data_IF_006855323639
#
_entry.id   IF_006855323639
#
_cell.length_a   1.000
_cell.length_b   1.000
_cell.length_c   1.000
_cell.angle_alpha   90.00
_cell.angle_beta   90.00
_cell.angle_gamma   90.00
#
_symmetry.space_group_name_H-M   'P 1'
#
loop_
_entity.id
_entity.type
_entity.pdbx_description
1 polymer ?
#
# COMPACT_ATOMS: atom_id res chain seq x y z
N UNK A 1 12.07 -11.55 -1.82
CA UNK A 1 10.63 -11.41 -2.17
C UNK A 1 9.42 -12.47 -1.97
N UNK A 2 9.98 -14.07 -3.04
CA UNK A 2 9.19 -15.04 -2.36
C UNK A 2 8.80 -15.44 -1.21
N UNK A 3 9.51 -14.98 -0.37
CA UNK A 3 9.82 -16.24 1.20
C UNK A 3 9.15 -14.81 1.53
N UNK A 4 8.77 -13.80 1.17
CA UNK A 4 8.28 -12.50 2.53
C UNK A 4 6.84 -12.49 1.98
N UNK A 5 6.35 -13.65 0.98
CA UNK A 5 4.86 -13.56 0.47
C UNK A 5 4.38 -14.87 0.67
N UNK A 6 5.30 -15.66 1.46
CA UNK A 6 4.72 -17.27 1.43
C UNK A 6 4.04 -17.54 2.61
N UNK A 7 3.11 -17.97 2.52
CA UNK A 7 1.77 -18.61 3.34
C UNK A 7 2.94 -19.35 4.47
N UNK A 8 3.65 -19.90 4.13
CA UNK A 8 4.96 -20.65 5.43
C UNK A 8 5.66 -20.40 6.01
N UNK A 9 5.72 -18.73 5.50
CA UNK A 9 6.67 -17.72 6.54
C UNK A 9 5.70 -17.06 7.60
N UNK A 10 6.53 -17.18 9.08
CA UNK A 10 5.30 -16.45 10.19
C UNK A 10 5.20 -15.34 10.18
N UNK A 11 4.43 -14.81 10.11
CA UNK A 11 4.18 -13.09 10.23
C UNK A 11 5.00 -12.48 11.18
N UNK A 12 5.57 -13.23 12.08
CA UNK A 12 6.15 -12.69 13.38
C UNK A 12 7.51 -12.49 13.16
N UNK A 13 8.15 -12.98 12.28
CA UNK A 13 9.68 -12.07 11.66
C UNK A 13 9.97 -10.87 12.39
N UNK A 14 10.85 -11.10 13.81
CA UNK A 14 10.88 -9.39 14.37
C UNK A 14 11.84 -8.41 13.14
N UNK A 15 11.77 -9.12 12.00
CA UNK A 15 12.33 -8.36 10.71
C UNK A 15 11.47 -7.89 9.84
N UNK A 16 9.92 -7.89 9.74
CA UNK A 16 8.81 -7.65 9.17
C UNK A 16 8.42 -5.71 9.88
N UNK A 17 9.22 -4.84 8.64
CA UNK A 17 9.16 -3.42 8.79
C UNK A 17 8.36 -3.01 8.14
N UNK A 18 7.48 -2.22 9.22
CA UNK A 18 6.36 -1.16 8.93
C UNK A 18 6.97 -0.49 7.24
N UNK A 19 5.65 -0.52 6.28
CA UNK A 19 6.82 0.43 4.82
C UNK A 19 6.69 1.70 5.06
N UNK A 20 7.87 2.32 4.23
CA UNK A 20 7.76 3.85 4.96
C UNK A 20 6.93 4.30 4.50
N UNK A 21 5.45 4.22 3.52
CA UNK A 21 4.54 4.94 3.39
C UNK A 21 3.24 4.95 4.17
N UNK A 22 3.29 3.50 5.13
CA UNK A 22 2.61 3.50 6.23
C UNK A 22 2.99 4.20 7.52
N UNK A 23 3.99 4.42 7.63
CA UNK A 23 4.96 5.35 8.29
C UNK A 23 4.31 7.06 8.54
N UNK A 24 4.62 7.17 6.94
CA UNK A 24 4.09 8.62 6.56
C UNK A 24 2.40 8.87 6.44
N UNK A 25 1.77 7.83 6.33
CA UNK A 25 0.20 7.90 6.88
C UNK A 25 -0.10 7.90 7.65
N UNK A 26 0.28 6.87 8.92
CA UNK A 26 0.15 7.62 10.40
C UNK A 26 0.52 8.91 10.93
N UNK A 27 1.80 9.34 10.45
CA UNK A 27 1.98 10.61 10.73
C UNK A 27 1.34 11.60 10.34
N UNK A 28 0.64 11.44 9.04
CA UNK A 28 -0.49 12.95 8.53
C UNK A 28 -2.02 12.35 9.28
N UNK A 29 -2.35 11.15 9.64
CA UNK A 29 -3.31 10.83 10.19
C UNK A 29 -3.05 11.43 11.65
N UNK A 30 -2.33 11.28 12.63
CA UNK A 30 -1.95 11.28 14.05
C UNK A 30 -2.19 12.54 14.12
N UNK A 31 -1.29 13.09 12.99
CA UNK A 31 -1.25 14.87 12.68
C UNK A 31 -3.65 14.88 13.04
N UNK A 32 -3.67 14.94 12.16
CA UNK A 32 -4.99 15.58 11.82
C UNK A 32 -6.24 14.64 13.52
N UNK A 33 -5.44 14.13 14.07
CA UNK A 33 -6.47 13.90 15.46
C UNK A 33 -6.17 14.97 16.41
N UNK A 34 -7.24 15.62 17.06
CA UNK A 34 -7.64 16.93 17.44
C UNK A 34 -6.91 16.64 19.11
N UNK A 35 -6.21 17.08 19.80
CA UNK A 35 -5.49 16.94 21.32
C UNK A 35 -4.32 15.82 21.19
N UNK A 36 -4.07 15.49 20.16
CA UNK A 36 -2.68 14.35 19.94
C UNK A 36 -1.62 15.34 20.85
N UNK A 37 -0.84 15.14 21.55
CA UNK A 37 0.28 15.59 22.29
C UNK A 37 1.53 15.91 21.25
N UNK A 38 1.66 16.86 21.59
CA UNK A 38 3.20 17.46 20.72
C UNK A 38 4.32 16.78 20.87
N UNK A 39 4.38 16.31 22.15
CA UNK A 39 5.72 15.15 22.27
C UNK A 39 5.68 13.97 21.77
N UNK A 40 4.23 13.29 21.13
CA UNK A 40 3.90 12.51 20.74
C UNK A 40 4.43 12.84 19.13
N UNK A 41 3.89 13.16 18.70
CA UNK A 41 3.67 14.06 17.15
C UNK A 41 5.09 14.16 17.13
N UNK A 42 6.06 14.62 17.74
CA UNK A 42 7.63 15.18 17.39
C UNK A 42 8.47 13.58 17.22
N UNK A 43 8.23 12.86 18.38
CA UNK A 43 8.06 11.12 18.31
C UNK A 43 8.39 10.67 17.39
N UNK A 44 6.88 10.77 16.69
CA UNK A 44 6.35 10.16 15.14
C UNK A 44 6.97 10.83 14.00
N UNK A 45 7.08 12.69 13.57
CA UNK A 45 7.82 13.00 13.08
C UNK A 45 9.53 12.67 12.96
N UNK A 46 10.23 12.34 14.29
CA UNK A 46 11.52 11.69 14.31
C UNK A 46 11.37 10.16 13.71
N UNK A 47 11.00 9.28 14.01
CA UNK A 47 10.34 8.39 13.44
C UNK A 47 10.38 8.11 11.71
N UNK A 48 9.25 8.88 11.45
CA UNK A 48 9.20 9.09 10.01
C UNK A 48 10.07 9.95 8.89
N UNK A 49 10.88 10.98 9.70
CA UNK A 49 11.85 11.68 8.94
C UNK A 49 13.18 10.47 8.60
N UNK A 50 13.90 9.64 9.46
CA UNK A 50 14.65 8.48 10.09
C UNK A 50 14.29 7.77 8.89
N UNK A 51 13.32 7.05 8.73
CA UNK A 51 12.80 6.34 7.66
C UNK A 51 12.68 6.84 6.17
N UNK A 52 12.10 7.62 6.29
CA UNK A 52 12.36 8.39 4.81
C UNK A 52 13.84 8.46 4.59
N UNK A 53 14.66 9.11 4.88
CA UNK A 53 16.52 9.39 4.97
C UNK A 53 16.70 8.08 4.48
N UNK A 54 16.54 6.71 4.54
CA UNK A 54 16.76 5.41 5.12
C UNK A 54 16.11 4.84 3.90
N UNK A 55 15.24 5.26 2.98
CA UNK A 55 14.35 4.34 2.22
C UNK A 55 14.82 5.68 0.29
N UNK A 56 15.93 5.09 -0.29
CA UNK A 56 16.22 5.56 -1.93
C UNK A 56 15.23 5.85 -2.57
N UNK A 57 13.99 5.26 -2.74
CA UNK A 57 13.10 5.53 -3.30
C UNK A 57 12.17 6.87 -2.84
N UNK A 58 12.28 7.69 -1.78
CA UNK A 58 11.37 8.37 -1.09
C UNK A 58 12.24 9.49 -1.05
N UNK A 59 13.83 9.79 -1.69
CA UNK A 59 14.72 10.89 -1.65
C UNK A 59 14.46 12.20 -2.40
N UNK A 60 13.49 12.18 -3.10
CA UNK A 60 13.05 12.89 -4.36
C UNK A 60 12.05 13.82 -3.14
N UNK A 61 11.31 13.23 -2.37
CA UNK A 61 10.42 14.19 -1.68
C UNK A 61 10.58 14.30 -0.18
N UNK A 62 11.30 13.12 0.25
CA UNK A 62 11.47 13.43 1.65
C UNK A 62 12.19 14.95 2.43
N UNK A 63 12.70 16.19 1.59
CA UNK A 63 12.85 16.92 1.85
C UNK A 63 11.32 18.13 2.49
N UNK A 64 11.11 17.59 0.81
CA UNK A 64 9.43 18.69 1.09
C UNK A 64 8.42 17.90 2.18
N UNK A 65 8.49 16.95 2.38
CA UNK A 65 7.53 15.77 3.12
C UNK A 65 7.84 16.87 4.50
N UNK A 66 9.25 16.52 5.04
CA UNK A 66 9.63 16.88 6.23
C UNK A 66 9.49 18.15 6.16
N UNK A 67 9.59 19.58 5.53
CA UNK A 67 9.62 20.62 5.47
C UNK A 67 8.12 21.28 6.11
N UNK A 68 7.10 20.51 5.28
CA UNK A 68 5.54 20.35 5.12
C UNK A 68 5.40 19.80 6.73
N UNK A 69 6.24 18.83 7.66
CA UNK A 69 5.14 17.89 8.63
C UNK A 69 6.44 19.11 9.92
N UNK A 70 7.28 19.81 9.66
CA UNK A 70 8.24 20.17 10.87
C UNK A 70 7.37 20.75 11.63
N UNK A 71 6.55 21.59 11.19
CA UNK A 71 5.94 22.93 12.04
C UNK A 71 4.63 22.32 12.94
N UNK A 72 4.55 20.56 12.70
CA UNK A 72 3.07 20.27 13.22
C UNK A 72 2.63 20.49 14.50
N UNK A 73 1.83 20.49 15.27
CA UNK A 73 1.64 20.87 16.22
C UNK A 73 1.43 22.18 16.92
N UNK A 74 1.79 23.18 16.31
CA UNK A 74 1.22 24.58 16.82
C UNK A 74 -0.14 24.98 16.18
N UNK A 75 -1.25 24.86 16.94
CA UNK A 75 -2.56 25.36 16.88
C UNK A 75 -2.87 25.09 15.18
N UNK A 76 -2.12 24.23 14.23
CA UNK A 76 -2.66 24.09 12.75
C UNK A 76 -3.85 23.04 12.88
N UNK A 77 -5.17 23.66 12.43
CA UNK A 77 -6.35 22.99 12.57
C UNK A 77 -6.14 21.99 11.31
N UNK A 78 -7.42 21.49 11.35
CA UNK A 78 -7.05 19.78 9.64
C UNK A 78 -7.43 20.88 8.42
N UNK A 79 -7.30 22.14 8.08
CA UNK A 79 -7.43 23.04 7.48
C UNK A 79 -5.86 23.60 7.03
N UNK A 80 -4.92 23.23 8.07
CA UNK A 80 -3.44 23.79 7.88
C UNK A 80 -2.82 23.36 6.13
N UNK A 81 -2.57 24.32 5.20
CA UNK A 81 -2.44 24.10 4.12
C UNK A 81 -0.44 23.60 4.13
N UNK A 82 -0.10 23.28 4.94
CA UNK A 82 1.05 22.39 5.41
C UNK A 82 0.67 20.82 5.28
N UNK A 83 -0.41 20.56 6.07
CA UNK A 83 -1.24 19.16 6.09
C UNK A 83 -1.56 18.94 4.65
N UNK A 84 -2.41 19.75 3.55
CA UNK A 84 -2.68 19.80 2.59
C UNK A 84 -1.49 19.29 1.58
N UNK A 85 -0.48 20.05 1.85
CA UNK A 85 0.63 20.05 0.81
C UNK A 85 1.41 18.73 1.18
N UNK A 86 1.59 18.54 2.71
CA UNK A 86 2.15 17.35 2.85
C UNK A 86 1.34 15.99 2.35
N UNK A 87 0.15 16.03 2.31
CA UNK A 87 -0.70 14.97 1.95
C UNK A 87 -0.60 14.81 0.44
N UNK A 88 -0.70 15.91 -0.55
CA UNK A 88 0.21 15.65 -1.89
C UNK A 88 1.25 14.86 -2.27
N UNK A 89 2.17 15.53 -1.57
CA UNK A 89 3.57 15.22 -1.76
C UNK A 89 3.22 13.43 -1.37
N UNK A 90 3.03 12.95 -0.54
CA UNK A 90 2.57 11.67 -0.34
C UNK A 90 1.44 10.90 -1.22
N UNK A 91 1.04 11.94 -1.74
CA UNK A 91 0.12 11.00 -2.61
C UNK A 91 1.14 11.06 -4.25
N UNK A 92 1.78 12.14 -4.19
CA UNK A 92 2.42 11.81 -5.64
C UNK A 92 3.66 10.25 -4.71
N UNK A 93 4.46 10.75 -4.15
CA UNK A 93 5.21 9.45 -3.43
C UNK A 93 4.44 8.42 -3.93
N UNK A 94 3.24 7.72 -3.48
CA UNK A 94 2.41 6.24 -3.61
C UNK A 94 2.27 6.34 -4.59
N UNK A 95 1.85 7.09 -6.05
CA UNK A 95 1.86 7.01 -7.06
C UNK A 95 3.45 6.24 -8.12
N UNK A 96 4.38 7.26 -7.43
CA UNK A 96 5.80 6.88 -8.21
C UNK A 96 6.54 6.00 -7.40
N UNK A 97 6.18 5.22 -6.50
CA UNK A 97 6.99 4.62 -5.59
C UNK A 97 7.65 3.20 -5.80
N UNK A 98 7.00 2.60 -6.69
CA UNK A 98 7.56 1.37 -7.09
C UNK A 98 8.68 1.29 -8.54
N UNK A 99 8.24 2.97 -9.37
CA UNK A 99 8.91 3.43 -10.40
C UNK A 99 9.77 4.07 -9.76
N UNK A 100 10.23 4.32 -8.84
CA UNK A 100 11.57 5.22 -8.00
C UNK A 100 12.51 4.20 -7.78
N UNK A 101 12.27 2.40 -7.50
CA UNK A 101 12.02 1.65 -7.35
C UNK A 101 13.02 0.84 -7.94
N UNK A 102 12.20 0.68 -9.31
CA UNK A 102 12.69 0.60 -10.46
C UNK A 102 13.89 1.11 -10.89
N UNK A 103 13.68 2.64 -11.10
CA UNK A 103 14.86 3.07 -11.95
C UNK A 103 16.27 2.94 -10.61
N UNK A 104 16.30 2.98 -9.56
CA UNK A 104 17.00 2.65 -8.88
C UNK A 104 17.68 1.26 -9.07
N UNK A 105 17.02 0.18 -9.15
CA UNK A 105 17.05 -0.92 -9.51
C UNK A 105 18.05 -1.59 -11.31
N UNK A 106 17.19 -0.52 -11.73
CA UNK A 106 17.80 -0.32 -12.98
C UNK A 106 19.27 0.39 -13.34
N UNK A 107 19.27 1.18 -12.13
CA UNK A 107 20.79 1.91 -11.94
C UNK A 107 22.13 1.21 -11.82
N UNK A 108 22.98 0.78 -12.69
CA UNK A 108 23.86 0.03 -12.52
C UNK A 108 24.91 0.48 -11.24
N UNK A 109 24.83 1.91 -11.29
CA UNK A 109 25.83 2.85 -10.21
C UNK A 109 24.90 2.69 -8.67
N UNK A 110 23.99 2.78 -8.42
CA UNK A 110 22.87 2.69 -7.11
C UNK A 110 22.97 1.25 -6.78
N UNK A 111 23.00 0.20 -7.41
CA UNK A 111 22.46 -0.63 -7.48
C UNK A 111 23.62 -1.93 -6.05
N UNK A 112 24.97 -1.33 -6.10
CA UNK A 112 25.93 -1.64 -5.57
C UNK A 112 25.88 -1.45 -4.04
N UNK A 113 25.91 -0.48 -3.51
CA UNK A 113 25.70 -0.09 -1.98
C UNK A 113 23.78 -0.53 -1.35
N UNK A 114 23.04 -1.26 -2.16
CA UNK A 114 21.98 -1.32 -1.94
C UNK A 114 21.93 -2.26 -0.83
N UNK A 115 20.87 -2.59 0.34
CA UNK A 115 20.56 -3.59 1.49
C UNK A 115 19.24 -4.34 0.62
N UNK A 116 19.59 -5.05 0.24
CA UNK A 116 18.69 -6.29 -0.98
C UNK A 116 17.72 -6.84 0.07
N UNK A 117 18.08 -7.21 1.42
CA UNK A 117 16.85 -7.43 1.82
C UNK A 117 15.70 -5.96 2.54
N UNK A 118 16.30 -5.55 2.49
CA UNK A 118 15.70 -4.42 3.27
C UNK A 118 14.78 -3.30 2.20
N UNK A 119 15.42 -3.73 1.04
CA UNK A 119 14.47 -3.42 -0.32
C UNK A 119 13.50 -4.03 -0.57
N UNK A 120 14.04 -5.22 -0.84
CA UNK A 120 12.95 -6.61 -0.62
C UNK A 120 11.73 -6.17 0.01
N UNK A 121 11.67 -5.88 1.68
CA UNK A 121 10.93 -5.51 1.97
C UNK A 121 10.05 -4.22 2.26
N UNK A 122 10.83 -2.91 1.96
CA UNK A 122 10.40 -2.08 1.74
C UNK A 122 9.34 -2.86 0.70
N UNK A 123 9.58 -2.63 -0.87
CA UNK A 123 8.82 -3.17 -2.10
C UNK A 123 7.48 -3.80 -1.62
N UNK A 124 7.56 -5.14 -0.66
CA UNK A 124 6.88 -5.91 -0.63
C UNK A 124 5.38 -5.20 0.43
N UNK A 125 6.64 -4.50 1.34
CA UNK A 125 5.24 -3.77 2.30
C UNK A 125 4.79 -2.97 1.52
N UNK A 126 4.96 -2.11 0.56
CA UNK A 126 4.84 -0.85 -0.04
C UNK A 126 3.46 -1.54 -1.01
N UNK A 127 3.45 -2.97 -1.49
CA UNK A 127 2.62 -3.53 -2.36
C UNK A 127 1.62 -4.74 -1.63
N UNK A 128 1.74 -4.91 -0.38
CA UNK A 128 0.91 -4.99 0.50
C UNK A 128 -0.03 -4.18 0.94
N UNK A 129 0.06 -3.01 1.59
CA UNK A 129 -0.33 -2.10 1.90
C UNK A 129 -1.06 -1.55 1.17
N UNK A 130 -0.61 -1.22 -0.37
CA UNK A 130 -1.48 -0.55 -1.41
C UNK A 130 -2.95 -1.93 -1.74
N UNK A 131 -2.81 -2.73 -0.63
CA UNK A 131 -4.14 -3.57 -0.76
C UNK A 131 -3.92 -4.97 -1.96
N UNK A 132 -2.48 -5.35 -2.51
CA UNK A 132 -2.25 -6.23 -2.98
C UNK A 132 -2.21 -7.82 -2.30
N UNK A 133 -2.91 -9.20 -2.48
CA UNK A 133 -2.74 -9.97 -1.41
C UNK A 133 -1.50 -10.46 -1.87
N UNK A 134 -0.93 -10.90 -0.62
CA UNK A 134 0.43 -11.88 -0.31
C UNK A 134 0.63 -13.25 -1.39
N UNK A 135 -0.63 -13.63 -1.55
CA UNK A 135 -1.11 -14.42 -2.33
C UNK A 135 -0.47 -14.28 -3.77
N UNK A 136 -1.01 -13.28 -4.37
CA UNK A 136 -0.79 -12.74 -5.69
C UNK A 136 0.42 -12.03 -6.15
N UNK A 137 1.38 -12.17 -5.13
CA UNK A 137 2.36 -11.33 -5.38
C UNK A 137 3.67 -12.86 -5.30
N UNK A 138 2.95 -13.50 -4.59
CA UNK A 138 3.75 -14.97 -4.74
C UNK A 138 3.41 -15.54 -5.86
N UNK A 139 2.56 -15.68 -6.20
CA UNK A 139 1.77 -16.50 -7.90
C UNK A 139 2.63 -15.63 -8.80
N UNK A 140 2.75 -14.33 -8.97
CA UNK A 140 3.37 -13.27 -9.76
C UNK A 140 4.81 -13.62 -9.54
N UNK A 141 5.57 -13.63 -8.51
CA UNK A 141 7.16 -14.00 -8.50
C UNK A 141 7.14 -15.45 -8.44
N UNK A 142 6.27 -16.13 -8.41
CA UNK A 142 6.30 -17.65 -8.71
C UNK A 142 6.23 -18.14 -10.04
N UNK A 143 5.60 -17.63 -10.69
CA UNK A 143 5.31 -17.50 -12.14
C UNK A 143 6.38 -16.78 -13.12
N UNK A 144 7.16 -16.12 -12.89
CA UNK A 144 8.41 -14.97 -13.28
C UNK A 144 9.59 -16.32 -12.99
N UNK A 145 9.69 -16.75 -12.18
CA UNK A 145 10.71 -17.87 -11.56
C UNK A 145 10.49 -19.11 -12.31
N UNK A 146 9.63 -19.28 -12.66
CA UNK A 146 9.20 -21.11 -13.14
C UNK A 146 9.04 -20.39 -14.82
N UNK A 147 9.27 -19.12 -15.44
CA UNK A 147 9.31 -18.77 -16.63
C UNK A 147 10.63 -18.54 -17.04
N UNK A 148 11.08 -18.92 -18.42
CA UNK A 148 11.99 -18.99 -19.36
C UNK A 148 12.42 -17.65 -19.74
N UNK A 149 11.69 -16.66 -19.60
CA UNK A 149 11.88 -15.41 -19.69
C UNK A 149 12.78 -14.40 -19.20
N UNK A 150 14.05 -14.15 -19.39
CA UNK A 150 15.01 -13.23 -18.78
C UNK A 150 13.98 -11.87 -18.94
N UNK A 151 13.84 -12.05 -17.24
CA UNK A 151 13.50 -10.51 -16.31
C UNK A 151 14.59 -9.94 -15.43
N UNK A 152 14.73 -8.46 -15.50
CA UNK A 152 15.54 -8.26 -14.22
C UNK A 152 14.77 -7.83 -13.46
N UNK A 153 15.27 -7.40 -12.58
CA UNK A 153 14.36 -7.12 -10.87
C UNK A 153 13.53 -5.53 -11.64
N UNK A 154 14.51 -4.47 -11.86
CA UNK A 154 13.92 -3.56 -12.77
C UNK A 154 12.52 -3.51 -12.99
N UNK A 155 12.00 -4.28 -14.15
CA UNK A 155 11.04 -4.83 -14.96
C UNK A 155 10.13 -5.27 -14.05
N UNK A 156 10.60 -6.25 -13.24
CA UNK A 156 9.60 -7.44 -12.25
C UNK A 156 8.54 -6.19 -11.22
N UNK A 157 9.80 -5.05 -10.84
CA UNK A 157 9.31 -4.07 -9.97
C UNK A 157 7.96 -3.58 -10.93
N UNK A 158 8.64 -2.98 -12.07
CA UNK A 158 7.46 -1.50 -13.25
C UNK A 158 5.96 -2.47 -13.37
N UNK A 159 6.27 -4.21 -13.49
CA UNK A 159 4.87 -4.84 -13.51
C UNK A 159 4.46 -4.88 -12.32
N UNK A 160 4.73 -4.87 -11.22
CA UNK A 160 3.89 -4.99 -9.66
C UNK A 160 3.62 -3.07 -9.71
N UNK A 161 4.39 -2.15 -10.41
CA UNK A 161 3.37 -0.97 -10.36
C UNK A 161 2.26 -1.26 -11.10
N UNK A 162 2.31 -1.51 -12.05
CA UNK A 162 1.65 -1.47 -13.15
C UNK A 162 0.07 -2.22 -12.72
N UNK A 163 0.53 -3.24 -12.31
CA UNK A 163 -0.73 -4.37 -11.54
C UNK A 163 -1.39 -3.60 -10.37
N UNK A 164 -0.47 -2.90 -9.49
CA UNK A 164 -0.69 -2.05 -8.63
C UNK A 164 -1.86 -0.79 -8.82
N UNK A 165 -2.03 -0.65 -10.15
CA UNK A 165 -2.62 0.75 -10.50
C UNK A 165 -3.52 0.19 -11.48
N UNK A 166 -3.95 -0.80 -11.79
CA UNK A 166 -4.66 -1.59 -12.85
C UNK A 166 -6.12 -1.37 -11.47
N UNK A 167 -7.22 -0.77 -12.19
CA UNK A 167 -8.37 -0.43 -11.44
C UNK A 167 -9.13 -2.00 -10.96
N UNK A 168 -9.48 -1.77 -9.62
CA UNK A 168 -10.55 -2.80 -9.17
C UNK A 168 -11.05 -3.55 -9.89
N UNK A 169 -11.11 -4.91 -9.90
CA UNK A 169 -12.44 -5.74 -10.62
C UNK A 169 -13.10 -5.57 -9.67
N UNK A 170 -14.62 -5.37 -9.93
CA UNK A 170 -15.61 -5.59 -8.80
C UNK A 170 -16.06 -6.99 -9.46
N UNK A 171 -15.95 -7.65 -8.39
CA UNK A 171 -16.54 -9.14 -8.26
C UNK A 171 -18.10 -8.90 -7.72
N UNK A 172 -19.14 -9.47 -8.38
CA UNK A 172 -20.11 -9.80 -7.78
C UNK A 172 -20.40 -11.11 -7.58
N UNK A 173 -20.90 -11.59 -6.80
CA UNK A 173 -21.18 -12.69 -6.03
C UNK A 173 -22.69 -12.57 -5.62
N UNK A 174 -23.23 -13.73 -5.71
CA UNK A 174 -24.88 -14.09 -5.68
C UNK A 174 -24.37 -15.43 -4.60
N UNK A 175 -24.91 -14.59 -3.11
CA UNK A 175 -24.58 -16.04 -1.85
C UNK A 175 -26.19 -16.66 -1.45
N UNK A 176 -26.21 -17.98 -1.43
CA UNK A 176 -26.98 -18.45 -0.74
C UNK A 176 -27.33 -18.36 0.32
N UNK A 177 -28.63 -18.07 1.12
CA UNK A 177 -28.68 -18.07 2.13
C UNK A 177 -29.89 -18.96 2.34
N UNK A 178 -29.71 -19.74 3.81
CA UNK A 178 -31.19 -20.02 4.14
C UNK A 178 -32.16 -19.55 4.63
N UNK A 179 -32.16 -18.78 5.26
CA UNK A 179 -32.56 -17.27 5.61
C UNK A 179 -32.46 -15.81 5.56
N UNK A 180 -33.23 -14.88 5.63
CA UNK A 180 -33.00 -13.79 5.00
C UNK A 180 -32.08 -13.30 6.24
N UNK A 181 -31.12 -12.59 6.23
CA UNK A 181 -30.03 -12.86 7.38
C UNK A 181 -30.74 -10.96 8.02
N UNK A 182 -30.87 -11.38 9.51
CA UNK A 182 -31.64 -10.34 10.37
C UNK A 182 -30.87 -8.44 10.42
N UNK A 183 -29.48 -8.72 9.77
CA UNK A 183 -28.99 -7.40 9.91
C UNK A 183 -29.27 -6.77 8.90
N UNK A 184 -29.99 -6.62 7.59
CA UNK A 184 -30.66 -6.41 6.73
C UNK A 184 -32.20 -5.88 6.74
N UNK A 185 -32.52 -5.91 8.05
CA UNK A 185 -34.01 -4.86 8.26
C UNK A 185 -33.62 -3.73 8.79
N UNK A 186 -32.49 -2.94 7.57
CA UNK A 186 -32.46 -1.43 7.99
C UNK A 186 -33.69 -0.53 6.69
N UNK A 187 -33.88 0.32 6.82
CA UNK A 187 -34.86 1.26 5.85
C UNK A 187 -34.67 1.30 4.72
N UNK A 188 -33.83 0.91 3.92
CA UNK A 188 -33.05 0.63 2.46
C UNK A 188 -33.18 -0.83 2.81
N UNK A 189 -34.08 -1.32 1.55
CA UNK A 189 -33.16 -2.90 1.16
C UNK A 189 -32.06 -2.81 0.61
N UNK A 190 -31.15 -3.90 0.54
CA UNK A 190 -29.90 -3.73 -0.35
C UNK A 190 -30.80 -4.65 -1.50
N UNK A 191 -30.58 -4.46 -2.91
CA UNK A 191 -31.21 -5.15 -3.91
C UNK A 191 -32.00 -6.59 -3.73
N UNK A 192 -32.93 -6.61 -4.22
CA UNK A 192 -34.44 -7.44 -4.15
C UNK A 192 -33.25 -8.67 -4.59
N UNK A 193 -34.24 -9.69 -3.28
CA UNK A 193 -33.67 -11.82 -3.47
C UNK A 193 -33.78 -11.99 -4.32
N UNK A 194 -33.02 -12.40 -5.35
CA UNK A 194 -32.58 -13.60 -6.28
C UNK A 194 -33.24 -14.58 -6.14
N UNK A 195 -34.99 -15.09 -6.72
CA UNK A 195 -35.15 -16.62 -6.83
C UNK A 195 -34.26 -17.22 -7.73
N UNK A 196 -34.81 -18.32 -7.52
CA UNK A 196 -33.63 -19.31 -8.36
C UNK A 196 -33.51 -19.23 -9.88
N UNK A 197 -34.30 -18.78 -10.32
CA UNK A 197 -34.77 -18.41 -11.95
C UNK A 197 -33.98 -17.24 -11.99
N UNK A 198 -34.14 -16.31 -11.20
CA UNK A 198 -33.54 -14.96 -11.22
C UNK A 198 -31.90 -15.41 -11.33
N UNK A 199 -31.50 -16.27 -10.02
CA UNK A 199 -30.29 -16.52 -9.82
C UNK A 199 -29.55 -16.75 -11.23
N UNK A 200 -30.72 -17.97 -12.21
CA UNK A 200 -30.03 -18.36 -13.26
C UNK A 200 -29.31 -17.16 -14.41
N UNK A 201 -30.86 -16.10 -13.96
CA UNK A 201 -30.26 -14.85 -15.44
C UNK A 201 -29.11 -14.17 -14.72
N UNK A 202 -29.45 -13.48 -13.90
CA UNK A 202 -28.42 -12.95 -13.35
C UNK A 202 -26.75 -13.54 -13.42
N UNK A 203 -26.70 -14.75 -13.19
CA UNK A 203 -25.67 -15.29 -13.75
C UNK A 203 -24.85 -15.11 -14.85
N UNK A 204 -25.79 -15.17 -16.22
CA UNK A 204 -25.91 -15.30 -17.47
C UNK A 204 -25.49 -13.87 -17.96
N UNK A 205 -25.08 -12.66 -16.74
CA UNK A 205 -25.63 -11.30 -17.21
C UNK A 205 -24.45 -10.93 -16.62
N UNK A 206 -23.81 -11.57 -15.40
CA UNK A 206 -22.88 -11.21 -14.84
C UNK A 206 -21.31 -12.32 -15.08
N UNK A 207 -21.55 -13.17 -15.99
CA UNK A 207 -20.23 -14.20 -16.29
C UNK A 207 -19.89 -13.81 -17.50
#
# INVERSE_FOLDING_TARGET
>A
MLELTSRRTPWHRPNWRAGTLEIVQEMLSEALIPGTKDRTLKEMYDHMSRTLKKDEAAQSVQPQLCSALKNYGKKQGKDSFNIQLATEFFNDLQHSYLENWAEILGSEKKRISLDVEGTAKRIISHTLYRGMSPNSIYKFLEDYKQSNKRCTLSELVLQLDEREKQPLKTFTFAVPVTAAPEFLHGPSPCDPWLNASELKQWKHKHS
#
